data_IF_907147463722
#
_entry.id   IF_907147463722
#
_cell.length_a   1.000
_cell.length_b   1.000
_cell.length_c   1.000
_cell.angle_alpha   90.00
_cell.angle_beta   90.00
_cell.angle_gamma   90.00
#
_symmetry.space_group_name_H-M   'P 1'
#
loop_
_entity.id
_entity.type
_entity.pdbx_description
1 polymer ?
#
# COMPACT_ATOMS: atom_id res chain seq x y z
N UNK A 1 6.81 -7.08 9.58
CA UNK A 1 7.19 -8.11 8.42
C UNK A 1 5.33 -8.79 8.02
N UNK A 2 5.00 -8.25 7.13
CA UNK A 2 3.65 -9.25 7.17
C UNK A 2 4.27 -10.53 6.64
N UNK A 3 3.53 -11.83 7.27
CA UNK A 3 3.52 -13.17 7.20
C UNK A 3 2.25 -13.54 6.40
N UNK A 4 1.99 -13.93 5.25
CA UNK A 4 0.69 -14.48 5.01
C UNK A 4 0.73 -16.60 4.28
N UNK A 5 0.09 -16.70 5.08
CA UNK A 5 -0.24 -17.95 4.74
C UNK A 5 -0.33 -18.83 3.51
N UNK A 6 -0.91 -18.01 2.31
CA UNK A 6 -0.83 -18.57 1.32
C UNK A 6 -0.51 -17.78 0.34
N UNK A 7 0.37 -16.79 0.22
CA UNK A 7 0.73 -16.03 -0.90
C UNK A 7 2.45 -16.28 -0.41
N UNK A 8 3.14 -16.84 -1.57
CA UNK A 8 4.52 -17.03 -1.94
C UNK A 8 5.44 -15.91 -2.84
N UNK A 9 6.29 -15.68 -2.87
CA UNK A 9 7.23 -14.71 -3.48
C UNK A 9 7.44 -15.48 -5.22
N UNK A 10 6.72 -14.68 -6.31
CA UNK A 10 6.99 -14.94 -7.71
C UNK A 10 8.21 -15.48 -8.32
N UNK A 11 8.60 -16.97 -8.66
CA UNK A 11 9.79 -16.82 -8.92
C UNK A 11 9.30 -17.26 -11.03
N UNK A 12 10.09 -16.69 -11.52
CA UNK A 12 10.32 -16.61 -12.90
C UNK A 12 10.10 -18.38 -14.11
N UNK A 13 10.40 -19.46 -12.89
CA UNK A 13 10.48 -20.72 -13.45
C UNK A 13 9.20 -21.11 -13.31
N UNK A 14 8.28 -20.79 -12.30
CA UNK A 14 6.57 -20.59 -12.19
C UNK A 14 5.64 -20.37 -13.51
N UNK A 15 6.67 -19.75 -14.78
CA UNK A 15 5.70 -19.26 -15.49
C UNK A 15 5.28 -20.14 -16.80
N UNK A 16 5.97 -21.42 -16.58
CA UNK A 16 6.32 -22.89 -16.98
C UNK A 16 5.14 -23.57 -16.04
N UNK A 17 4.88 -23.59 -15.07
CA UNK A 17 4.28 -24.57 -14.17
C UNK A 17 2.82 -24.76 -15.03
N UNK A 18 2.62 -26.04 -15.04
CA UNK A 18 1.15 -26.95 -15.81
C UNK A 18 -0.25 -26.50 -14.40
N UNK A 19 -1.03 -25.92 -14.88
CA UNK A 19 -2.70 -25.50 -13.90
C UNK A 19 -2.49 -24.55 -13.41
N UNK A 20 -3.85 -24.07 -12.80
CA UNK A 20 -4.21 -22.86 -12.57
C UNK A 20 -3.32 -22.05 -11.60
N UNK A 21 -3.40 -20.74 -11.95
CA UNK A 21 -1.86 -19.89 -10.90
C UNK A 21 -2.91 -18.56 -11.24
N UNK A 22 -2.41 -18.07 -9.49
CA UNK A 22 -2.80 -16.33 -9.76
C UNK A 22 -1.68 -15.84 -9.18
N UNK A 23 -1.03 -14.82 -10.51
CA UNK A 23 -0.12 -14.01 -10.15
C UNK A 23 -0.45 -12.48 -10.29
N UNK A 24 -0.21 -11.98 -9.08
CA UNK A 24 0.05 -10.59 -8.74
C UNK A 24 1.28 -9.85 -9.28
N UNK A 25 1.23 -9.26 -10.09
CA UNK A 25 2.64 -8.54 -11.03
C UNK A 25 2.12 -7.21 -11.09
N UNK A 26 3.77 -6.66 -10.84
CA UNK A 26 4.26 -5.11 -10.66
C UNK A 26 4.69 -4.88 -12.23
N UNK A 27 4.67 -3.95 -12.96
CA UNK A 27 3.66 -2.78 -12.49
C UNK A 27 2.60 -2.82 -12.87
N UNK A 28 1.93 -2.29 -12.24
CA UNK A 28 0.28 -1.84 -12.41
C UNK A 28 -0.51 -1.46 -13.42
N UNK A 29 0.26 -0.79 -14.04
CA UNK A 29 -0.41 -0.01 -15.87
C UNK A 29 0.48 -0.85 -16.76
N UNK A 30 0.71 -2.36 -16.27
CA UNK A 30 1.02 -3.48 -17.43
C UNK A 30 2.12 -2.39 -18.57
N UNK A 31 2.97 -1.58 -18.13
CA UNK A 31 4.01 -1.08 -19.21
C UNK A 31 4.80 -2.13 -19.70
N UNK A 32 5.44 -3.42 -19.03
CA UNK A 32 6.58 -4.22 -18.89
C UNK A 32 5.93 -5.54 -18.18
N UNK A 33 6.13 -6.70 -19.16
CA UNK A 33 5.86 -7.88 -18.52
C UNK A 33 6.30 -9.03 -19.10
N UNK A 34 7.16 -10.17 -18.82
CA UNK A 34 7.39 -11.14 -19.54
C UNK A 34 6.32 -12.16 -19.30
N UNK A 35 5.65 -12.01 -18.06
CA UNK A 35 4.26 -13.01 -18.25
C UNK A 35 3.11 -12.65 -19.42
N UNK A 36 3.10 -11.17 -19.34
CA UNK A 36 2.20 -10.85 -20.61
C UNK A 36 2.43 -11.41 -21.48
N UNK A 37 3.45 -11.53 -22.39
CA UNK A 37 4.08 -11.78 -23.21
C UNK A 37 3.77 -13.54 -23.40
N UNK A 38 4.16 -13.98 -22.23
CA UNK A 38 3.68 -15.50 -22.72
C UNK A 38 2.03 -16.15 -22.18
N UNK A 39 1.68 -15.54 -21.54
CA UNK A 39 0.24 -15.93 -21.18
C UNK A 39 -0.42 -15.22 -21.98
N UNK A 40 -0.90 -13.94 -22.66
CA UNK A 40 -1.57 -13.29 -23.33
C UNK A 40 -2.38 -14.11 -24.83
N UNK A 41 -1.17 -14.78 -25.22
CA UNK A 41 -1.68 -15.30 -26.94
C UNK A 41 -2.53 -16.86 -26.29
N UNK A 42 -2.80 -17.14 -25.07
CA UNK A 42 -4.27 -17.99 -24.26
C UNK A 42 -5.27 -17.52 -23.81
N UNK A 43 -5.83 -18.53 -24.65
CA UNK A 43 -7.30 -17.89 -24.36
C UNK A 43 -8.18 -18.51 -22.86
N UNK A 44 -7.58 -19.47 -22.21
CA UNK A 44 -7.75 -20.00 -20.65
C UNK A 44 -7.18 -18.95 -19.61
N UNK A 45 -6.48 -17.76 -20.35
CA UNK A 45 -5.87 -17.36 -19.58
C UNK A 45 -6.63 -16.15 -19.53
N UNK A 46 -6.73 -15.53 -18.47
CA UNK A 46 -7.18 -13.88 -17.84
C UNK A 46 -6.16 -13.06 -16.67
N UNK A 47 -6.70 -11.52 -17.46
CA UNK A 47 -6.04 -10.63 -16.71
C UNK A 47 -7.22 -9.83 -16.11
N UNK A 48 -6.66 -9.24 -14.73
CA UNK A 48 -8.08 -8.37 -14.24
C UNK A 48 -6.77 -7.29 -13.99
N UNK A 49 -7.08 -5.97 -14.77
CA UNK A 49 -6.36 -4.77 -13.98
C UNK A 49 -7.52 -3.84 -12.77
N UNK A 50 -7.07 -3.92 -11.78
CA UNK A 50 -7.89 -3.12 -10.84
C UNK A 50 -7.85 -1.97 -10.67
N UNK A 51 -7.28 -1.16 -11.17
CA UNK A 51 -7.21 0.53 -11.75
C UNK A 51 -6.88 0.83 -12.77
N UNK A 52 -6.66 2.02 -13.07
CA UNK A 52 -6.41 2.76 -14.56
C UNK A 52 -5.36 2.61 -15.12
N UNK A 53 -5.49 2.43 -16.43
CA UNK A 53 -4.29 2.20 -16.82
C UNK A 53 -4.06 4.03 -18.05
N UNK A 54 -3.07 4.50 -17.65
CA UNK A 54 -2.85 5.97 -18.40
C UNK A 54 -2.64 5.38 -19.53
N UNK A 55 -3.34 6.53 -21.02
CA UNK A 55 -3.39 6.77 -22.16
C UNK A 55 -1.89 6.30 -22.85
N UNK A 56 -1.83 5.45 -23.91
CA UNK A 56 -0.80 5.01 -24.59
C UNK A 56 0.04 3.76 -23.89
N UNK A 57 -0.55 3.42 -22.62
CA UNK A 57 0.26 2.02 -21.90
C UNK A 57 -0.16 0.54 -22.91
N UNK A 58 0.37 -0.24 -22.72
CA UNK A 58 -0.50 -1.57 -22.98
C UNK A 58 -1.18 -2.01 -22.36
N UNK A 59 -1.50 -1.62 -20.66
CA UNK A 59 -2.64 -1.71 -20.33
C UNK A 59 -3.89 -1.21 -20.66
N UNK A 60 -4.14 0.34 -20.92
CA UNK A 60 -4.82 0.86 -21.67
C UNK A 60 -5.36 0.11 -23.40
N UNK A 61 -4.16 -0.08 -23.87
CA UNK A 61 -4.24 -0.49 -25.31
C UNK A 61 -5.65 -2.05 -24.75
N UNK A 62 -4.79 -2.62 -24.16
CA UNK A 62 -5.35 -4.09 -24.30
C UNK A 62 -6.73 -3.99 -23.25
N UNK A 63 -7.25 -2.95 -22.36
CA UNK A 63 -8.67 -2.60 -21.73
C UNK A 63 -9.21 -2.61 -22.69
N UNK A 64 -9.12 -1.31 -23.83
CA UNK A 64 -9.50 -0.63 -25.11
C UNK A 64 -9.74 -2.56 -26.40
N UNK A 65 -9.62 -3.83 -25.69
CA UNK A 65 -9.86 -4.67 -26.21
C UNK A 65 -8.59 -4.37 -27.71
N UNK A 66 -8.40 -4.13 -27.93
CA UNK A 66 -6.60 -4.58 -28.47
C UNK A 66 -6.21 -5.75 -28.51
N UNK A 67 -6.91 -6.23 -29.60
CA UNK A 67 -6.25 -7.39 -29.93
C UNK A 67 -4.82 -8.02 -30.44
N UNK A 68 -4.13 -7.04 -30.52
CA UNK A 68 -2.56 -6.97 -31.01
C UNK A 68 -2.05 -5.98 -30.47
N UNK A 69 -1.11 -5.96 -29.37
CA UNK A 69 -0.25 -4.84 -28.96
C UNK A 69 1.07 -5.21 -29.22
N UNK A 70 1.70 -3.90 -29.60
CA UNK A 70 3.22 -3.84 -29.51
C UNK A 70 3.73 -3.50 -28.10
N UNK A 71 4.42 -4.28 -27.75
CA UNK A 71 5.56 -4.07 -26.34
C UNK A 71 6.83 -3.63 -27.16
N UNK A 72 7.70 -3.54 -25.36
CA UNK A 72 9.11 -3.51 -26.21
C UNK A 72 9.75 -4.24 -26.29
N UNK A 73 10.74 -3.75 -27.55
CA UNK A 73 11.68 -4.36 -28.41
C UNK A 73 10.66 -4.40 -30.16
N UNK A 74 9.18 -3.69 -30.20
CA UNK A 74 8.96 -4.20 -30.67
C UNK A 74 8.06 -5.01 -31.40
N UNK A 75 7.87 -6.24 -30.08
CA UNK A 75 7.56 -7.18 -30.34
C UNK A 75 6.22 -7.32 -30.59
N UNK A 76 5.39 -7.45 -31.39
CA UNK A 76 4.05 -7.96 -31.17
C UNK A 76 3.68 -9.27 -30.53
N UNK A 77 2.48 -8.89 -29.88
CA UNK A 77 1.83 -9.80 -29.01
C UNK A 77 0.49 -9.77 -29.45
N UNK A 78 0.00 -11.44 -29.63
CA UNK A 78 -1.32 -11.33 -29.73
C UNK A 78 -2.16 -11.89 -28.31
N UNK A 79 -2.98 -10.70 -28.28
CA UNK A 79 -3.86 -10.69 -26.87
C UNK A 79 -5.05 -11.64 -27.36
N UNK A 80 -5.49 -13.16 -26.46
CA UNK A 80 -6.51 -13.92 -27.32
C UNK A 80 -7.20 -14.35 -25.48
N UNK A 81 -6.43 -13.99 -24.50
CA UNK A 81 -6.62 -14.15 -23.16
C UNK A 81 -7.77 -13.24 -22.90
N UNK A 82 -8.64 -13.57 -21.80
CA UNK A 82 -9.64 -12.66 -21.67
C UNK A 82 -9.46 -11.44 -20.84
N UNK A 83 -10.01 -10.04 -20.63
CA UNK A 83 -9.69 -9.14 -19.99
C UNK A 83 -10.54 -8.68 -19.23
N UNK A 84 -10.61 -8.53 -18.38
CA UNK A 84 -11.37 -8.02 -16.98
C UNK A 84 -11.06 -6.71 -16.24
N UNK A 85 -11.55 -5.42 -16.72
CA UNK A 85 -11.67 -4.09 -15.55
C UNK A 85 -12.07 -4.50 -14.41
N UNK A 86 -11.46 -4.46 -13.79
CA UNK A 86 -12.25 -4.56 -11.77
C UNK A 86 -12.40 -3.07 -11.24
N UNK A 87 -13.47 -2.59 -11.75
CA UNK A 87 -13.41 -1.31 -10.90
C UNK A 87 -13.87 -1.67 -9.80
N UNK A 88 -13.32 -1.44 -8.46
CA UNK A 88 -13.02 -1.73 -7.37
C UNK A 88 -14.56 -0.86 -6.63
N UNK A 89 -15.51 -1.35 -6.40
CA UNK A 89 -16.51 -0.83 -5.50
C UNK A 89 -16.42 -0.96 -3.90
N UNK A 90 -14.78 -0.08 -3.19
CA UNK A 90 -14.66 -0.23 -1.92
C UNK A 90 -15.84 0.26 -1.15
N UNK A 91 -15.78 -0.38 0.39
CA UNK A 91 -17.07 -0.08 1.30
C UNK A 91 -16.29 1.20 1.83
N UNK A 92 -15.16 1.27 2.32
CA UNK A 92 -14.33 2.00 2.85
C UNK A 92 -13.19 2.58 1.87
N UNK A 93 -12.59 3.61 1.74
CA UNK A 93 -11.55 4.37 1.12
C UNK A 93 -10.29 5.36 2.34
N UNK A 94 -9.32 4.54 2.27
CA UNK A 94 -8.36 5.38 2.63
C UNK A 94 -7.14 6.06 2.23
N UNK A 95 -7.61 7.77 2.11
CA UNK A 95 -6.50 8.88 1.14
C UNK A 95 -5.01 8.68 2.09
N UNK A 96 -3.88 8.24 1.34
CA UNK A 96 -3.05 8.43 2.12
C UNK A 96 -1.74 9.13 0.74
N UNK A 97 -1.07 9.45 1.44
CA UNK A 97 0.34 10.06 0.46
C UNK A 97 0.03 11.22 -0.66
N UNK A 98 -0.82 12.53 0.48
CA UNK A 98 -1.15 13.71 -0.75
C UNK A 98 -1.19 14.48 0.64
N UNK A 99 -0.92 15.89 -0.01
CA UNK A 99 -1.39 17.10 0.54
C UNK A 99 -2.93 17.68 0.98
N UNK A 100 -2.35 17.86 2.77
CA UNK A 100 -4.10 18.09 3.65
C UNK A 100 -4.85 18.71 2.32
N UNK A 101 -4.83 20.18 2.06
CA UNK A 101 -5.98 21.28 0.98
C UNK A 101 -6.57 19.86 0.12
N UNK A 102 -5.49 19.35 -0.82
CA UNK A 102 -5.83 18.33 -2.16
C UNK A 102 -6.98 16.84 -1.77
N UNK A 103 -6.33 16.36 -0.30
CA UNK A 103 -6.83 15.27 0.20
C UNK A 103 -7.97 15.72 0.49
N UNK A 104 -8.44 16.58 1.33
CA UNK A 104 -9.65 17.34 1.64
C UNK A 104 -10.93 17.35 0.08
N UNK A 105 -9.86 18.19 -0.54
CA UNK A 105 -11.03 18.16 -2.26
C UNK A 105 -10.93 17.22 -2.77
N UNK A 106 -10.41 15.84 -2.81
CA UNK A 106 -10.75 14.58 -3.36
C UNK A 106 -11.41 13.57 -2.53
N UNK A 107 -11.15 13.62 -1.10
CA UNK A 107 -12.65 13.29 -0.55
C UNK A 107 -13.41 13.78 -0.93
N UNK A 108 -14.02 15.05 -0.62
CA UNK A 108 -15.65 15.76 -0.97
C UNK A 108 -15.69 15.38 -2.42
N UNK A 109 -14.71 15.15 -3.06
CA UNK A 109 -15.48 14.57 -4.74
C UNK A 109 -15.88 13.32 -4.58
N UNK A 110 -15.01 12.62 -4.31
CA UNK A 110 -15.36 10.82 -3.86
C UNK A 110 -16.69 11.12 -3.19
N UNK A 111 -16.82 11.82 -2.23
CA UNK A 111 -18.09 11.48 -1.57
C UNK A 111 -19.56 11.55 -2.13
N UNK A 112 -19.20 13.25 -2.92
CA UNK A 112 -20.33 13.66 -3.88
C UNK A 112 -20.81 12.39 -5.25
N UNK A 113 -19.39 11.63 -5.77
CA UNK A 113 -19.76 10.98 -6.73
C UNK A 113 -20.14 9.75 -6.60
N UNK A 114 -19.46 9.22 -5.05
CA UNK A 114 -19.77 7.51 -4.95
C UNK A 114 -20.43 7.46 -3.92
N UNK A 115 -20.88 8.42 -3.32
CA UNK A 115 -22.27 7.98 -2.00
C UNK A 115 -21.23 7.13 -0.95
N UNK A 116 -19.88 7.49 -0.63
CA UNK A 116 -18.93 6.47 -0.07
C UNK A 116 -19.48 6.88 1.17
N UNK A 117 -19.80 6.41 2.31
CA UNK A 117 -19.97 7.03 3.43
C UNK A 117 -18.44 7.78 4.52
N UNK A 118 -18.06 8.86 4.35
CA UNK A 118 -16.84 8.82 4.96
C UNK A 118 -15.60 8.07 4.88
N UNK A 119 -14.80 8.52 3.73
CA UNK A 119 -13.29 8.39 3.43
C UNK A 119 -12.46 8.49 4.42
N UNK A 120 -11.80 8.01 5.03
CA UNK A 120 -10.70 8.20 6.59
C UNK A 120 -9.43 9.15 5.34
N UNK A 121 -9.29 9.66 5.89
CA UNK A 121 -8.12 11.05 5.36
C UNK A 121 -6.93 10.36 6.58
N UNK A 122 -5.65 9.42 5.77
CA UNK A 122 -4.78 9.41 6.69
C UNK A 122 -3.80 10.49 5.77
N UNK A 123 -3.27 10.99 6.11
CA UNK A 123 -1.98 11.89 5.69
C UNK A 123 -0.72 11.50 6.76
N UNK A 124 -0.21 10.91 5.93
CA UNK A 124 1.29 10.10 6.86
C UNK A 124 1.56 10.60 8.02
N UNK A 125 1.73 10.51 9.22
CA UNK A 125 1.76 10.59 10.28
C UNK A 125 3.25 10.50 10.64
N UNK A 126 4.10 10.83 9.05
CA UNK A 126 5.54 11.29 9.47
C UNK A 126 5.15 12.86 9.82
N UNK A 127 5.43 13.40 10.95
CA UNK A 127 5.96 14.81 11.25
C UNK A 127 5.32 16.12 11.43
N UNK A 128 3.54 16.26 10.98
CA UNK A 128 3.17 17.24 11.31
C UNK A 128 2.88 17.29 13.01
N UNK A 129 2.31 16.48 13.50
CA UNK A 129 2.36 16.69 15.15
C UNK A 129 3.60 16.96 16.16
N UNK A 130 4.72 16.91 15.75
CA UNK A 130 6.18 17.04 15.97
C UNK A 130 6.20 18.59 15.64
N UNK A 131 5.77 19.20 16.64
CA UNK A 131 6.40 20.59 16.21
C UNK A 131 7.83 20.37 16.88
N UNK A 132 8.78 20.77 16.37
CA UNK A 132 10.05 20.98 16.84
C UNK A 132 9.98 22.04 17.88
N UNK A 133 10.07 21.60 18.85
CA UNK A 133 10.47 22.72 20.26
C UNK A 133 11.87 22.57 19.86
N UNK A 134 12.77 23.02 19.72
CA UNK A 134 13.80 23.68 19.42
C UNK A 134 15.39 23.03 19.66
N UNK A 135 15.12 21.38 19.71
CA UNK A 135 16.03 20.50 20.33
C UNK A 135 15.69 18.98 19.37
N UNK A 136 17.26 19.14 18.78
CA UNK A 136 16.95 17.61 18.47
C UNK A 136 17.08 16.42 18.75
N UNK A 137 16.58 16.61 19.80
CA UNK A 137 16.04 15.32 21.21
C UNK A 137 14.86 15.40 21.43
N UNK A 138 14.08 14.41 21.33
CA UNK A 138 12.85 14.28 22.10
C UNK A 138 13.15 13.43 23.36
N UNK A 139 12.82 14.34 24.49
CA UNK A 139 12.76 13.69 25.74
C UNK A 139 11.28 13.39 25.95
N UNK A 140 10.88 12.67 26.57
CA UNK A 140 9.48 12.16 27.22
C UNK A 140 9.09 10.40 27.12
N UNK A 141 8.08 10.05 27.75
CA UNK A 141 7.87 9.26 27.71
C UNK A 141 6.68 8.39 26.52
N UNK A 142 6.90 7.79 25.83
CA UNK A 142 6.01 7.35 24.78
C UNK A 142 4.81 6.03 25.48
N UNK A 143 3.46 7.08 25.47
CA UNK A 143 2.21 6.43 26.09
C UNK A 143 1.67 5.43 24.63
N UNK A 144 1.09 4.10 24.49
CA UNK A 144 -0.15 3.76 23.67
C UNK A 144 -1.23 2.81 25.02
N UNK A 145 -2.18 3.96 24.68
CA UNK A 145 -3.88 3.70 25.32
C UNK A 145 -4.90 3.95 24.19
N UNK A 146 -5.88 3.17 24.13
CA UNK A 146 -7.04 3.29 23.60
C UNK A 146 -6.60 3.54 22.30
N UNK A 147 -6.20 3.31 21.24
CA UNK A 147 -5.48 3.34 20.44
C UNK A 147 -4.95 4.23 19.89
N UNK A 148 -4.67 5.34 20.91
CA UNK A 148 -3.81 6.54 20.55
C UNK A 148 -2.23 6.50 21.02
N UNK A 149 -1.42 7.05 20.81
CA UNK A 149 -0.20 7.41 20.62
C UNK A 149 0.01 8.65 21.35
N UNK A 150 0.73 8.79 22.65
CA UNK A 150 0.98 10.09 23.38
C UNK A 150 2.61 10.10 23.65
N UNK A 151 3.21 11.23 23.73
CA UNK A 151 3.79 11.87 23.84
C UNK A 151 3.99 12.60 25.52
N UNK A 152 4.31 12.11 26.59
CA UNK A 152 3.88 12.88 27.66
C UNK A 152 5.39 12.62 28.43
N UNK A 153 5.24 13.35 29.48
CA UNK A 153 6.15 13.71 30.81
C UNK A 153 5.93 12.27 31.81
N UNK A 154 7.20 11.56 32.10
CA UNK A 154 6.90 10.71 32.70
C UNK A 154 6.22 10.59 33.94
N UNK A 155 6.19 11.95 34.55
CA UNK A 155 5.56 12.16 36.35
C UNK A 155 3.81 12.63 35.89
N UNK A 156 3.61 13.12 34.52
CA UNK A 156 2.21 12.60 34.58
C UNK A 156 2.02 11.85 33.36
N UNK A 157 2.80 10.66 32.91
CA UNK A 157 2.15 9.36 32.50
C UNK A 157 1.61 8.72 33.31
N UNK A 158 2.71 8.81 34.49
CA UNK A 158 2.73 7.56 36.19
C UNK A 158 1.03 7.71 36.50
N UNK A 159 1.01 9.06 36.77
CA UNK A 159 -0.48 9.85 37.20
C UNK A 159 -1.71 9.03 36.50
N UNK A 160 -1.58 9.38 35.09
CA UNK A 160 -2.56 9.12 34.14
C UNK A 160 -2.71 7.48 34.22
N UNK A 161 -1.74 6.67 34.49
CA UNK A 161 -1.28 5.59 34.20
C UNK A 161 -1.44 4.74 35.69
N UNK A 162 -1.92 5.53 36.73
CA UNK A 162 -1.78 5.30 38.39
C UNK A 162 -0.67 3.88 38.18
N UNK A 163 0.43 3.93 37.97
CA UNK A 163 2.01 3.46 37.55
C UNK A 163 2.90 4.06 38.65
N UNK A 164 3.44 3.33 39.56
CA UNK A 164 4.13 3.81 40.40
C UNK A 164 5.69 3.55 39.67
N UNK A 165 7.21 4.72 39.92
CA UNK A 165 8.19 4.66 39.05
C UNK A 165 8.71 3.74 40.26
N UNK A 166 9.79 2.79 39.75
CA UNK A 166 10.24 1.65 40.24
C UNK A 166 11.97 2.40 39.59
N UNK A 167 12.61 2.60 41.13
CA UNK A 167 13.71 3.00 40.67
C UNK A 167 14.93 2.28 41.39
N UNK A 168 15.42 1.37 40.09
CA UNK A 168 16.77 0.69 40.16
C UNK A 168 17.55 1.04 40.25
N UNK A 169 18.15 0.73 41.67
CA UNK A 169 19.85 1.01 41.88
C UNK A 169 20.85 0.16 41.56
N UNK A 170 21.79 0.08 40.79
CA UNK A 170 22.72 -0.58 40.30
C UNK A 170 24.04 -0.18 40.98
N UNK A 171 24.58 -1.14 41.79
CA UNK A 171 25.46 -0.74 42.70
C UNK A 171 26.58 -2.03 42.17
N UNK A 172 27.86 -1.54 41.87
CA UNK A 172 29.06 -2.38 41.71
C UNK A 172 30.25 -2.18 42.83
N UNK A 173 31.00 -3.19 43.34
CA UNK A 173 31.77 -3.45 44.07
C UNK A 173 33.68 -3.37 43.52
N UNK A 174 34.08 -2.64 43.62
CA UNK A 174 35.23 -2.52 42.88
C UNK A 174 36.22 -3.50 43.62
N UNK A 175 37.03 -4.43 44.02
CA UNK A 175 38.36 -5.23 44.93
C UNK A 175 39.11 -4.78 44.21
N UNK A 176 39.91 -4.26 45.16
CA UNK A 176 41.30 -3.66 45.03
C UNK A 176 42.28 -4.63 44.99
#
# INVERSE_FOLDING_TARGET
MFEFNRIKPFDRGYMDNPGPMVVFATPGMIILGNILKKWAPFEENMIITPGYCVACTVGSKILNEAKRVECEERKVIDVKMSVQYRQCEPRNVVLVHGEESKMDFLKQKITRQFAIHKPKIFIDVALKNLKSIGSSHLHGLLVSKNNTLRLMDPEVATNELGINFRRIRFTSTENK
#
